data_IF_101612090892
#
_entry.id   IF_101612090892
#
_cell.length_a   1.000
_cell.length_b   1.000
_cell.length_c   1.000
_cell.angle_alpha   90.00
_cell.angle_beta   90.00
_cell.angle_gamma   90.00
#
_symmetry.space_group_name_H-M   'P 1'
#
loop_
_entity.id
_entity.type
_entity.pdbx_description
1 polymer ?
#
# COMPACT_ATOMS: atom_id res chain seq x y z
N UNK A 1 -22.80 -1.84 -15.02
CA UNK A 1 -22.74 -1.98 -15.34
C UNK A 1 -21.73 -2.57 -15.73
N UNK A 2 -21.25 -2.34 -15.64
CA UNK A 2 -21.10 -2.98 -15.94
C UNK A 2 -20.10 -3.49 -17.09
N UNK A 3 -20.55 -3.63 -17.16
CA UNK A 3 -19.99 -4.10 -18.48
C UNK A 3 -18.33 -3.17 -18.54
N UNK A 4 -18.86 -2.21 -18.52
CA UNK A 4 -17.60 -1.28 -18.36
C UNK A 4 -16.67 -1.91 -17.46
N UNK A 5 -17.14 -2.41 -16.64
CA UNK A 5 -16.18 -2.54 -15.74
C UNK A 5 -15.25 -3.19 -16.36
N UNK A 6 -14.40 -2.95 -16.87
CA UNK A 6 -13.91 -3.46 -17.24
C UNK A 6 -12.77 -4.14 -16.52
N UNK A 7 -11.28 -4.42 -16.94
CA UNK A 7 -10.02 -4.62 -16.28
C UNK A 7 -9.65 -3.75 -15.47
N UNK A 8 -9.73 -1.79 -16.07
CA UNK A 8 -9.63 -0.63 -15.39
C UNK A 8 -10.89 -0.36 -14.33
N UNK A 9 -11.64 -0.41 -13.81
CA UNK A 9 -12.00 -0.58 -12.75
C UNK A 9 -12.53 -1.32 -12.26
N UNK A 10 -11.99 -2.97 -12.22
CA UNK A 10 -11.84 -3.58 -11.71
C UNK A 10 -10.44 -3.22 -10.91
N UNK A 11 -9.16 -2.96 -11.50
CA UNK A 11 -7.88 -2.45 -10.87
C UNK A 11 -8.08 -1.44 -10.33
N UNK A 12 -8.65 -0.69 -10.40
CA UNK A 12 -9.08 0.75 -9.55
C UNK A 12 -9.61 0.30 -7.78
N UNK A 13 -10.91 -0.84 -8.32
CA UNK A 13 -11.15 -0.94 -7.34
C UNK A 13 -10.66 -1.81 -5.84
N UNK A 14 -9.61 -2.70 -6.45
CA UNK A 14 -8.79 -3.62 -5.95
C UNK A 14 -7.59 -2.73 -5.50
N UNK A 15 -7.19 -1.59 -5.80
CA UNK A 15 -6.43 -0.70 -5.22
C UNK A 15 -6.77 0.17 -4.30
N UNK A 16 -8.30 0.15 -4.34
CA UNK A 16 -8.84 1.06 -2.98
C UNK A 16 -8.88 0.62 -2.30
N UNK A 17 -9.19 -0.95 -2.18
CA UNK A 17 -9.38 -2.18 -1.45
C UNK A 17 -7.78 -1.61 -0.17
N UNK A 18 -7.03 -1.91 -1.34
CA UNK A 18 -5.45 -2.19 -0.51
C UNK A 18 -5.55 -1.11 -0.11
N UNK A 19 -5.28 0.14 -0.49
CA UNK A 19 -5.44 1.78 -0.07
C UNK A 19 -5.70 1.56 1.31
N UNK A 20 -6.94 1.10 1.59
CA UNK A 20 -8.05 1.10 2.49
C UNK A 20 -7.49 0.36 3.34
N UNK A 21 -6.84 -0.73 2.92
CA UNK A 21 -6.43 -1.62 4.37
C UNK A 21 -5.23 -0.90 4.96
N UNK A 22 -4.32 -0.53 3.92
CA UNK A 22 -2.60 0.48 4.32
C UNK A 22 -3.24 1.56 5.05
N UNK A 23 -4.20 2.15 5.05
CA UNK A 23 -4.58 3.42 5.70
C UNK A 23 -4.98 3.27 7.00
N UNK A 24 -5.57 2.13 7.43
CA UNK A 24 -6.26 1.54 8.34
C UNK A 24 -5.09 1.34 9.56
N UNK A 25 -3.74 0.67 8.72
CA UNK A 25 -2.71 -0.30 9.54
C UNK A 25 -1.55 1.14 9.68
N UNK A 26 -1.23 1.96 8.62
CA UNK A 26 -1.05 3.58 9.19
C UNK A 26 -1.79 3.69 10.64
N UNK A 27 -3.04 3.99 10.47
CA UNK A 27 -3.39 4.49 11.58
C UNK A 27 -3.34 3.91 13.15
N UNK A 28 -3.38 2.61 12.74
CA UNK A 28 -3.06 1.81 13.84
C UNK A 28 -1.53 2.25 14.55
N UNK A 29 -0.27 1.96 13.21
CA UNK A 29 0.55 1.61 14.03
C UNK A 29 1.19 3.10 14.73
N UNK A 30 0.17 3.95 13.83
CA UNK A 30 0.31 5.48 14.81
C UNK A 30 0.20 5.83 16.23
N UNK A 31 -1.04 5.04 16.39
CA UNK A 31 -1.63 4.99 17.91
C UNK A 31 -0.78 4.37 18.99
N UNK A 32 -0.24 2.92 18.22
CA UNK A 32 0.70 2.24 19.12
C UNK A 32 1.58 1.11 17.94
N UNK A 33 2.77 1.89 18.31
CA UNK A 33 3.98 1.77 17.34
C UNK A 33 4.64 0.04 18.10
N UNK A 34 3.85 -0.86 18.43
CA UNK A 34 4.26 -2.24 19.22
C UNK A 34 4.58 -3.12 18.20
N UNK A 35 5.99 -3.78 18.04
CA UNK A 35 5.78 -4.87 17.26
C UNK A 35 4.81 -5.34 15.81
N UNK A 36 3.91 -5.94 16.58
CA UNK A 36 2.80 -6.51 15.56
C UNK A 36 1.97 -5.80 15.36
N UNK A 37 2.27 -3.67 14.94
CA UNK A 37 1.74 -3.16 14.60
C UNK A 37 2.62 -2.60 13.55
N UNK A 38 3.73 -2.31 13.82
CA UNK A 38 4.81 -2.63 12.81
C UNK A 38 4.66 -3.44 11.52
N UNK A 39 4.44 -4.71 12.17
CA UNK A 39 4.44 -5.34 11.15
C UNK A 39 3.91 -6.09 10.74
N UNK A 40 2.24 -5.29 10.87
CA UNK A 40 1.31 -5.60 10.05
C UNK A 40 1.39 -4.34 9.00
N UNK A 41 1.74 -3.15 9.40
CA UNK A 41 1.63 -2.14 8.39
C UNK A 41 2.75 -2.55 7.32
N UNK A 42 4.04 -3.35 7.86
CA UNK A 42 4.85 -3.69 6.85
C UNK A 42 4.34 -4.63 5.78
N UNK A 43 3.19 -5.66 6.22
CA UNK A 43 2.90 -6.75 5.40
C UNK A 43 1.74 -6.31 4.60
N UNK A 44 0.91 -4.94 5.10
CA UNK A 44 0.16 -3.71 4.24
C UNK A 44 0.62 -3.36 3.03
N UNK A 45 2.22 -3.07 3.60
CA UNK A 45 2.78 -1.81 2.46
C UNK A 45 3.08 -3.03 1.57
N UNK A 46 3.40 -4.40 1.84
CA UNK A 46 4.34 -5.23 0.64
C UNK A 46 2.78 -5.32 -0.18
N UNK A 47 1.70 -6.12 0.31
CA UNK A 47 0.64 -6.05 -0.32
C UNK A 47 0.61 -4.97 -1.27
N UNK A 48 0.48 -3.55 -0.91
CA UNK A 48 0.09 -2.71 -1.83
C UNK A 48 0.84 -2.82 -2.87
N UNK A 49 2.45 -2.80 -2.37
CA UNK A 49 3.45 -2.81 -3.53
C UNK A 49 3.18 -3.61 -4.58
N UNK A 50 2.82 -5.01 -4.22
CA UNK A 50 2.35 -6.31 -4.86
C UNK A 50 0.95 -5.88 -6.16
N UNK A 51 0.02 -5.13 -5.50
CA UNK A 51 -1.17 -4.97 -6.01
C UNK A 51 -0.82 -4.08 -7.25
N UNK A 52 -0.16 -2.88 -6.99
CA UNK A 52 0.74 -1.91 -7.70
C UNK A 52 1.22 -2.47 -8.78
N UNK A 53 2.34 -2.70 -8.12
CA UNK A 53 3.20 -4.06 -9.98
C UNK A 53 1.91 -5.09 -10.65
N UNK A 54 1.48 -5.55 -9.91
CA UNK A 54 0.04 -6.37 -11.17
C UNK A 54 -0.72 -5.03 -11.60
N UNK A 55 -1.27 -3.96 -11.16
CA UNK A 55 -2.13 -3.26 -11.53
C UNK A 55 -1.65 -1.68 -12.36
N UNK A 56 -0.13 -1.61 -12.69
CA UNK A 56 0.83 -0.80 -12.93
C UNK A 56 0.40 -0.71 -14.65
N UNK A 57 -0.07 -1.35 -15.29
CA UNK A 57 -0.61 -1.34 -16.73
C UNK A 57 -1.31 -0.19 -16.70
N UNK A 58 -2.61 -0.20 -15.80
CA UNK A 58 -3.76 0.72 -15.97
C UNK A 58 -3.77 1.72 -15.47
N UNK A 59 -2.34 2.41 -14.74
CA UNK A 59 -2.19 3.62 -14.45
C UNK A 59 -1.06 4.35 -14.91
N UNK A 60 -0.85 5.44 -14.82
CA UNK A 60 0.17 6.29 -15.68
C UNK A 60 1.44 6.23 -14.71
N UNK A 61 2.73 5.93 -15.81
CA UNK A 61 3.79 5.50 -14.91
C UNK A 61 4.03 7.04 -13.93
N UNK A 62 4.02 7.99 -14.47
CA UNK A 62 4.05 9.06 -12.98
C UNK A 62 3.55 8.47 -11.93
N UNK A 63 2.16 8.11 -12.08
CA UNK A 63 1.22 8.12 -10.90
C UNK A 63 1.85 6.71 -10.06
N UNK A 64 2.35 5.85 -10.78
CA UNK A 64 2.92 4.37 -10.12
C UNK A 64 3.94 4.63 -9.61
N UNK A 65 5.43 5.43 -9.83
CA UNK A 65 6.49 6.47 -9.87
C UNK A 65 6.34 6.64 -8.47
N UNK A 66 5.51 7.79 -8.14
CA UNK A 66 5.26 8.52 -7.03
C UNK A 66 4.56 7.38 -5.78
N UNK A 67 3.80 6.27 -6.35
CA UNK A 67 3.14 5.63 -5.42
C UNK A 67 4.58 4.90 -4.46
N UNK A 68 4.85 4.53 -5.52
CA UNK A 68 6.24 3.47 -5.47
C UNK A 68 7.21 4.66 -4.53
N UNK A 69 7.59 5.80 -4.91
CA UNK A 69 8.69 6.08 -4.10
C UNK A 69 7.83 6.38 -2.39
N UNK A 70 6.50 6.49 -2.38
CA UNK A 70 5.90 6.55 -1.23
C UNK A 70 6.09 5.45 -0.21
N UNK A 71 6.08 4.28 -0.46
CA UNK A 71 5.80 3.39 -0.40
C UNK A 71 7.15 2.79 0.19
N UNK A 72 8.29 2.97 -0.80
CA UNK A 72 9.19 3.05 0.06
C UNK A 72 9.92 3.46 0.93
N UNK A 73 9.38 4.76 1.15
CA UNK A 73 10.23 6.14 2.49
C UNK A 73 9.28 4.90 3.52
N UNK A 74 7.78 4.79 3.09
CA UNK A 74 6.94 4.13 4.60
C UNK A 74 7.88 3.25 5.32
N UNK A 75 8.47 2.29 3.76
CA UNK A 75 8.84 0.94 4.78
C UNK A 75 10.63 1.47 5.43
N UNK A 76 10.70 2.28 4.96
CA UNK A 76 12.50 2.42 5.25
C UNK A 76 11.96 2.99 6.81
N UNK A 77 11.41 3.66 6.47
CA UNK A 77 10.96 3.93 8.36
C UNK A 77 10.28 3.31 9.21
N UNK A 78 9.58 2.26 9.28
CA UNK A 78 9.08 1.19 9.80
C UNK A 78 10.19 0.12 10.26
N UNK A 79 11.07 0.07 8.58
CA UNK A 79 12.38 -0.75 8.92
C UNK A 79 13.23 -0.42 10.52
N UNK A 80 13.41 1.12 9.87
CA UNK A 80 14.20 1.89 11.08
C UNK A 80 13.78 1.36 12.61
N UNK A 81 11.94 1.62 12.90
CA UNK A 81 11.79 1.56 14.20
C UNK A 81 11.98 0.42 14.83
N UNK A 82 12.13 -0.85 13.82
CA UNK A 82 11.81 -1.92 14.16
C UNK A 82 13.27 -2.46 14.40
N UNK A 83 14.49 -1.62 13.96
CA UNK A 83 15.62 -2.30 13.97
C UNK A 83 16.09 -1.86 15.81
N UNK A 84 15.50 -0.49 15.60
CA UNK A 84 16.05 0.41 17.26
C UNK A 84 15.50 -0.29 17.93
N UNK A 85 14.34 -1.34 18.27
CA UNK A 85 13.68 -1.69 19.37
C UNK A 85 14.61 -3.02 19.28
#
# INVERSE_FOLDING_TARGET
MTAKGSMHDYAVEQMNRLLTTLAFEVHRAAKKSGPDEIHDLRVSIRRFSQGLELFSVFFPKWEVKKIRRMLKRMMRITSSRSRKS
#
